data_IF_447966735572
#
_entry.id   IF_447966735572
#
_cell.length_a   1.000
_cell.length_b   1.000
_cell.length_c   1.000
_cell.angle_alpha   90.00
_cell.angle_beta   90.00
_cell.angle_gamma   90.00
#
_symmetry.space_group_name_H-M   'P 1'
#
loop_
_entity.id
_entity.type
_entity.pdbx_description
1 polymer ?
#
# COMPACT_ATOMS: atom_id res chain seq x y z
N UNK A 1 -5.73 8.08 -28.71
CA UNK A 1 -6.51 6.78 -28.02
C UNK A 1 -5.87 6.60 -26.67
N UNK A 2 -6.75 6.54 -25.77
CA UNK A 2 -6.62 6.04 -24.55
C UNK A 2 -5.38 5.30 -24.05
N UNK A 3 -4.33 5.54 -23.58
CA UNK A 3 -2.93 4.81 -23.23
C UNK A 3 -2.82 3.95 -22.17
N UNK A 4 -4.18 3.64 -21.67
CA UNK A 4 -4.40 2.72 -20.49
C UNK A 4 -5.97 1.62 -21.05
N UNK A 5 -5.83 0.54 -20.59
CA UNK A 5 -6.05 -1.02 -20.82
C UNK A 5 -7.10 -1.20 -19.28
N UNK A 6 -8.00 -1.85 -19.28
CA UNK A 6 -8.88 -2.02 -18.21
C UNK A 6 -9.50 -2.87 -18.13
N UNK A 7 -9.15 -4.05 -17.03
CA UNK A 7 -9.92 -5.21 -17.03
C UNK A 7 -10.75 -5.27 -15.73
N UNK A 8 -11.41 -6.31 -15.17
CA UNK A 8 -11.88 -6.98 -14.19
C UNK A 8 -11.50 -8.19 -13.85
N UNK A 9 -11.37 -8.23 -12.53
CA UNK A 9 -10.43 -9.70 -12.04
C UNK A 9 -11.25 -10.19 -10.69
N UNK A 10 -11.62 -11.51 -10.86
CA UNK A 10 -12.34 -12.48 -9.70
C UNK A 10 -11.83 -11.38 -8.13
N UNK A 11 -12.79 -11.82 -7.21
CA UNK A 11 -12.06 -11.06 -6.20
C UNK A 11 -11.56 -12.09 -5.23
N UNK A 12 -11.24 -13.50 -5.55
CA UNK A 12 -10.42 -14.20 -4.87
C UNK A 12 -9.20 -13.88 -5.77
N UNK A 13 -8.90 -14.24 -6.62
CA UNK A 13 -7.30 -14.06 -7.21
C UNK A 13 -7.03 -12.14 -6.63
N UNK A 14 -7.88 -11.01 -6.57
CA UNK A 14 -7.20 -9.82 -6.01
C UNK A 14 -7.01 -10.14 -4.80
N UNK A 15 -7.65 -10.89 -3.42
CA UNK A 15 -7.39 -11.12 -2.16
C UNK A 15 -5.79 -11.95 -2.36
N UNK A 16 -6.04 -13.13 -3.58
CA UNK A 16 -4.64 -13.31 -3.32
C UNK A 16 -2.96 -12.70 -3.68
N UNK A 17 -3.35 -11.86 -4.30
CA UNK A 17 -3.05 -11.05 -4.71
C UNK A 17 -2.22 -10.08 -3.71
N UNK A 18 -3.28 -9.28 -3.45
CA UNK A 18 -3.21 -8.62 -1.94
C UNK A 18 -2.59 -9.31 -0.73
N UNK A 19 -2.62 -10.48 -0.48
CA UNK A 19 -2.02 -11.41 0.78
C UNK A 19 -0.33 -11.87 0.25
N UNK A 20 0.08 -11.40 -0.94
CA UNK A 20 1.31 -12.15 -1.03
C UNK A 20 2.00 -10.48 -1.66
N UNK A 21 1.56 -9.45 -1.91
CA UNK A 21 2.59 -8.52 -2.07
C UNK A 21 1.89 -7.52 -0.65
N UNK A 22 0.88 -7.61 -0.53
CA UNK A 22 0.26 -6.25 0.61
C UNK A 22 -0.48 -5.50 -0.15
N UNK A 23 -1.47 -4.41 0.70
CA UNK A 23 -2.09 -3.37 -0.39
C UNK A 23 -1.24 -2.61 -0.24
N UNK A 24 -1.27 -1.64 -1.50
CA UNK A 24 -0.28 -0.14 -1.52
C UNK A 24 -1.20 0.95 -1.01
N UNK A 25 -1.11 1.88 -1.66
CA UNK A 25 -1.75 3.39 -1.08
C UNK A 25 -3.42 3.01 -1.10
N UNK A 26 -3.82 3.64 0.34
CA UNK A 26 -5.26 3.88 0.48
C UNK A 26 -6.11 4.86 -0.14
N UNK A 27 -6.91 5.46 -1.15
CA UNK A 27 -7.11 6.62 -2.37
C UNK A 27 -8.48 6.66 -1.74
N UNK A 28 -9.09 7.71 -1.49
CA UNK A 28 -10.31 8.31 -1.41
C UNK A 28 -9.95 9.58 -2.43
N UNK A 29 -11.56 9.63 -2.98
CA UNK A 29 -11.66 10.89 -3.95
C UNK A 29 -13.33 10.74 -3.79
N UNK A 30 -13.36 12.43 -3.74
CA UNK A 30 -14.70 12.73 -3.70
C UNK A 30 -14.73 13.57 -4.88
N UNK A 31 -16.31 13.72 -5.45
CA UNK A 31 -16.41 14.11 -7.23
C UNK A 31 -17.09 15.15 -6.54
N UNK A 32 -17.14 16.46 -6.95
CA UNK A 32 -18.40 17.00 -7.16
C UNK A 32 -18.96 17.63 -8.25
N UNK A 33 -20.60 18.21 -7.81
CA UNK A 33 -21.38 18.48 -8.82
C UNK A 33 -20.52 18.34 -10.44
N UNK A 34 -21.14 17.58 -11.61
CA UNK A 34 -20.87 17.99 -12.87
C UNK A 34 -20.77 19.56 -13.30
N UNK A 35 -19.94 20.35 -13.89
CA UNK A 35 -19.86 21.08 -14.99
C UNK A 35 -19.38 20.54 -16.42
N UNK A 36 -20.45 21.25 -17.51
CA UNK A 36 -19.98 20.82 -18.62
C UNK A 36 -18.82 21.07 -19.08
N UNK A 37 -18.05 21.81 -18.52
CA UNK A 37 -16.30 21.67 -18.91
C UNK A 37 -15.52 22.11 -17.97
N UNK A 38 -15.83 21.48 -16.63
CA UNK A 38 -15.17 21.19 -15.61
C UNK A 38 -15.50 20.47 -14.36
N UNK A 39 -15.04 19.35 -14.13
CA UNK A 39 -14.78 18.39 -13.14
C UNK A 39 -13.95 18.76 -11.88
N UNK A 40 -14.27 18.44 -10.61
CA UNK A 40 -13.04 19.09 -9.36
C UNK A 40 -13.45 17.85 -8.90
N UNK A 41 -12.16 17.48 -8.35
CA UNK A 41 -12.38 16.11 -7.70
C UNK A 41 -10.98 16.43 -6.46
N UNK A 42 -11.77 16.19 -5.18
CA UNK A 42 -10.70 15.92 -3.45
C UNK A 42 -10.20 14.62 -3.79
N UNK A 43 -8.72 14.52 -3.59
CA UNK A 43 -8.08 13.14 -3.47
C UNK A 43 -7.27 13.10 -1.84
N UNK A 44 -7.49 12.35 -1.30
CA UNK A 44 -6.83 12.20 -0.25
C UNK A 44 -5.83 10.34 -0.48
N UNK A 45 -4.27 10.69 -0.47
CA UNK A 45 -3.58 9.76 -0.87
C UNK A 45 -2.31 9.47 0.09
N UNK A 46 -2.12 8.33 0.97
CA UNK A 46 -0.69 8.24 1.28
C UNK A 46 -0.40 9.73 2.59
N UNK A 47 -0.94 10.32 3.24
CA UNK A 47 -1.28 10.97 4.32
C UNK A 47 -1.21 12.54 3.00
N UNK A 48 -1.59 12.62 2.12
CA UNK A 48 -1.09 14.27 1.52
C UNK A 48 -2.69 13.61 0.99
N UNK A 49 -3.41 15.55 0.29
CA UNK A 49 -4.29 15.40 0.33
C UNK A 49 -3.83 16.71 -1.00
N UNK A 50 -4.88 16.69 -1.94
CA UNK A 50 -4.91 17.24 -2.87
C UNK A 50 -6.30 17.79 -3.67
N UNK A 51 -6.70 18.97 -4.39
CA UNK A 51 -7.61 19.20 -4.98
C UNK A 51 -7.33 19.57 -6.58
N UNK A 52 -7.93 18.43 -7.23
CA UNK A 52 -7.52 18.22 -8.84
C UNK A 52 -9.08 18.79 -9.60
N UNK A 53 -8.46 19.51 -10.32
CA UNK A 53 -9.51 20.22 -11.37
C UNK A 53 -8.95 19.93 -12.94
N UNK A 54 -9.98 19.19 -13.02
CA UNK A 54 -10.08 18.73 -14.94
C UNK A 54 -10.91 19.68 -15.45
N UNK A 55 -10.53 20.61 -16.44
CA UNK A 55 -10.65 21.52 -17.25
C UNK A 55 -10.76 21.06 -18.77
N UNK A 56 -11.97 20.97 -19.55
CA UNK A 56 -12.25 20.85 -20.56
C UNK A 56 -12.43 21.86 -21.44
N UNK A 57 -11.20 22.24 -22.75
CA UNK A 57 -11.70 23.06 -23.43
C UNK A 57 -12.55 22.68 -24.84
N UNK A 58 -13.27 23.90 -25.72
CA UNK A 58 -13.88 23.76 -26.49
C UNK A 58 -13.29 22.65 -27.65
N UNK A 59 -12.26 22.41 -27.82
CA UNK A 59 -11.44 21.82 -28.88
C UNK A 59 -11.22 20.37 -28.79
N UNK A 60 -11.47 19.87 -27.12
CA UNK A 60 -11.63 18.99 -26.57
C UNK A 60 -10.05 18.47 -25.75
N UNK A 61 -9.70 19.17 -25.84
CA UNK A 61 -8.23 18.96 -25.02
C UNK A 61 -8.71 19.21 -23.69
N UNK A 62 -8.22 18.04 -22.53
CA UNK A 62 -8.40 18.48 -21.15
C UNK A 62 -7.24 18.60 -20.45
N UNK A 63 -7.40 19.78 -19.80
CA UNK A 63 -6.03 20.07 -18.85
C UNK A 63 -6.27 19.71 -17.19
N UNK A 64 -5.62 19.91 -16.81
CA UNK A 64 -5.50 18.83 -15.22
C UNK A 64 -4.56 19.93 -14.55
N UNK A 65 -5.05 20.70 -13.33
CA UNK A 65 -4.24 20.97 -12.82
C UNK A 65 -4.43 20.56 -11.33
N UNK A 66 -3.53 20.50 -10.36
CA UNK A 66 -3.69 19.99 -9.31
C UNK A 66 -3.09 20.95 -8.26
N UNK A 67 -3.76 21.16 -7.09
CA UNK A 67 -3.26 22.15 -5.86
C UNK A 67 -3.31 21.05 -4.71
N UNK A 68 -2.17 20.92 -3.68
CA UNK A 68 -2.01 20.64 -2.48
C UNK A 68 -3.03 21.26 -1.60
N UNK A 69 -3.32 20.54 -0.42
CA UNK A 69 -4.32 21.33 -0.05
C UNK A 69 -4.09 20.89 1.54
N UNK A 70 -4.45 21.22 2.77
CA UNK A 70 -4.47 20.66 4.14
C UNK A 70 -5.82 19.70 4.06
N UNK A 71 -5.15 18.59 5.07
CA UNK A 71 -5.71 17.37 5.04
C UNK A 71 -6.72 17.65 5.33
N UNK A 72 -7.30 18.04 6.97
CA UNK A 72 -8.16 18.74 7.50
C UNK A 72 -9.61 19.13 6.05
N UNK A 73 -8.88 20.09 5.43
CA UNK A 73 -9.51 20.96 4.79
C UNK A 73 -10.36 20.15 3.64
N UNK A 74 -9.70 18.75 2.89
CA UNK A 74 -9.82 17.24 1.99
C UNK A 74 -10.70 17.22 2.72
N UNK A 75 -10.61 16.87 3.79
CA UNK A 75 -11.20 15.44 4.71
C UNK A 75 -12.85 16.24 4.74
N UNK A 76 -12.97 17.57 5.36
CA UNK A 76 -13.98 18.65 5.10
C UNK A 76 -14.89 18.39 3.73
N UNK A 77 -14.25 18.44 2.44
CA UNK A 77 -14.48 18.48 0.87
C UNK A 77 -14.92 17.76 0.66
N UNK A 78 -14.62 15.86 1.71
CA UNK A 78 -15.25 14.72 1.35
C UNK A 78 -16.83 14.65 1.76
N UNK A 79 -16.96 15.84 2.53
CA UNK A 79 -18.16 15.24 3.76
C UNK A 79 -19.24 15.98 2.67
N UNK A 80 -18.32 17.52 2.08
CA UNK A 80 -19.81 17.63 1.13
C UNK A 80 -20.14 17.32 -0.49
N UNK A 81 -18.78 15.78 -0.80
CA UNK A 81 -18.97 15.69 -2.22
C UNK A 81 -20.15 14.69 -2.61
N UNK A 82 -20.54 15.05 -3.87
CA UNK A 82 -21.71 14.81 -4.16
C UNK A 82 -21.45 13.12 -4.53
N UNK A 83 -20.60 12.73 -4.52
CA UNK A 83 -20.24 11.30 -4.75
C UNK A 83 -18.97 11.38 -4.03
N UNK A 84 -18.77 9.87 -4.09
CA UNK A 84 -17.45 9.44 -3.33
C UNK A 84 -17.08 8.09 -3.52
N UNK A 85 -15.88 8.33 -3.86
CA UNK A 85 -14.99 6.43 -3.84
C UNK A 85 -13.87 6.22 -3.16
N UNK A 86 -13.76 5.15 -2.44
CA UNK A 86 -12.45 4.75 -1.69
C UNK A 86 -12.02 2.86 -2.19
N UNK A 87 -11.06 3.43 -2.71
CA UNK A 87 -10.21 2.30 -2.94
C UNK A 87 -8.87 1.62 -2.48
N UNK A 88 -7.87 0.56 -2.50
CA UNK A 88 -6.82 0.65 -2.36
C UNK A 88 -5.99 -0.16 -3.59
N UNK A 89 -4.94 0.69 -4.07
CA UNK A 89 -4.14 0.67 -5.28
C UNK A 89 -2.92 0.13 -4.89
N UNK A 90 -2.66 -1.72 -5.11
CA UNK A 90 -1.35 -2.28 -5.79
C UNK A 90 -0.69 -1.91 -6.70
N UNK A 91 0.19 -2.72 -7.02
CA UNK A 91 1.11 -3.10 -8.19
C UNK A 91 1.21 -4.23 -8.32
N UNK A 92 0.81 -4.98 -9.72
CA UNK A 92 1.32 -6.14 -9.95
C UNK A 92 2.17 -6.27 -10.90
N UNK A 93 3.77 -7.15 -11.25
CA UNK A 93 4.39 -6.89 -11.97
C UNK A 93 4.31 -8.38 -13.11
N UNK A 94 4.03 -8.21 -14.18
CA UNK A 94 3.90 -8.94 -15.26
C UNK A 94 5.50 -9.41 -15.56
N UNK A 95 5.05 -10.63 -16.49
CA UNK A 95 5.91 -11.20 -17.17
C UNK A 95 6.37 -9.70 -18.32
N UNK A 96 8.08 -9.42 -18.81
CA UNK A 96 8.52 -8.30 -19.59
C UNK A 96 8.69 -7.26 -18.87
N UNK A 97 8.38 -6.96 -17.12
CA UNK A 97 9.00 -6.07 -16.40
C UNK A 97 7.62 -5.05 -16.61
N UNK A 98 6.58 -5.58 -17.03
CA UNK A 98 5.30 -4.38 -17.12
C UNK A 98 4.73 -4.31 -15.48
N UNK A 99 4.43 -3.19 -15.09
CA UNK A 99 3.47 -3.17 -13.78
C UNK A 99 1.94 -3.12 -14.19
N UNK A 100 1.14 -3.64 -13.57
CA UNK A 100 -0.16 -3.39 -13.73
C UNK A 100 -0.54 -2.83 -12.44
N UNK A 101 -1.73 -1.88 -12.48
CA UNK A 101 -2.15 -1.35 -10.86
C UNK A 101 -3.15 -1.96 -11.18
N UNK A 102 -3.65 -2.77 -9.98
CA UNK A 102 -4.58 -3.17 -8.83
C UNK A 102 -5.36 -2.19 -8.32
N UNK A 103 -6.84 -2.00 -8.70
CA UNK A 103 -7.99 -1.16 -7.98
C UNK A 103 -9.02 -1.80 -7.01
N UNK A 104 -8.84 -2.08 -5.67
CA UNK A 104 -9.77 -2.67 -5.22
C UNK A 104 -10.62 -1.94 -4.38
N UNK A 105 -11.79 -1.62 -4.94
CA UNK A 105 -12.80 -0.52 -4.59
C UNK A 105 -13.45 -0.81 -3.50
N UNK A 106 -13.92 -0.52 -2.88
CA UNK A 106 -14.84 -0.53 -1.04
C UNK A 106 -15.95 0.25 -0.94
N UNK A 107 -15.76 1.66 -1.42
CA UNK A 107 -17.04 2.76 -1.67
C UNK A 107 -17.70 2.83 -2.83
N UNK A 108 -18.56 3.06 -3.37
CA UNK A 108 -20.03 2.66 -2.66
C UNK A 108 -19.70 1.23 -3.12
N UNK A 109 -19.29 0.72 -4.00
CA UNK A 109 -20.00 -0.84 -4.33
C UNK A 109 -18.39 -1.82 -4.34
N UNK A 110 -17.87 -2.74 -4.01
CA UNK A 110 -16.82 -3.70 -4.12
C UNK A 110 -16.79 -3.89 -5.11
N UNK A 111 -15.75 -3.41 -5.98
CA UNK A 111 -15.41 -4.14 -7.18
C UNK A 111 -13.16 -4.24 -7.46
N UNK A 112 -13.42 -5.25 -8.46
CA UNK A 112 -11.65 -5.16 -8.28
C UNK A 112 -11.41 -4.77 -10.05
N UNK A 113 -10.16 -3.62 -9.95
CA UNK A 113 -10.05 -3.39 -11.57
C UNK A 113 -8.73 -3.91 -11.57
N UNK A 114 -7.88 -4.30 -12.79
CA UNK A 114 -6.53 -3.93 -13.04
C UNK A 114 -6.67 -2.95 -14.48
N UNK A 115 -5.73 -2.27 -14.05
CA UNK A 115 -5.12 -0.94 -14.97
C UNK A 115 -3.99 -1.10 -15.57
N UNK A 116 -3.57 -1.35 -16.60
CA UNK A 116 -2.25 -1.27 -17.68
C UNK A 116 -2.18 -0.36 -18.56
N UNK A 117 -1.60 0.74 -18.09
CA UNK A 117 -0.45 1.98 -18.85
C UNK A 117 0.31 1.91 -19.82
N UNK A 118 -0.01 2.19 -20.82
CA UNK A 118 1.26 2.05 -21.87
C UNK A 118 1.85 3.44 -22.27
N UNK A 119 3.08 3.62 -22.00
CA UNK A 119 3.93 4.51 -22.57
C UNK A 119 3.69 5.44 -23.79
N UNK A 120 4.03 6.19 -24.42
CA UNK A 120 3.60 7.03 -25.63
C UNK A 120 4.69 5.94 -27.06
N UNK A 121 3.90 5.70 -27.39
CA UNK A 121 4.53 4.90 -28.65
C UNK A 121 4.49 3.69 -28.71
N UNK A 122 3.86 2.74 -27.60
CA UNK A 122 3.76 1.59 -27.57
C UNK A 122 2.18 1.34 -28.19
N UNK A 123 1.70 -0.04 -28.17
CA UNK A 123 0.29 -0.17 -29.22
C UNK A 123 -0.18 -0.54 -27.99
N UNK A 124 -1.29 -0.44 -27.39
CA UNK A 124 -2.30 -0.83 -26.25
C UNK A 124 -2.83 -2.65 -26.87
N UNK A 125 -2.93 -2.39 -28.52
CA UNK A 125 -3.18 -3.54 -29.47
C UNK A 125 -3.39 -4.76 -29.00
N UNK A 126 -1.36 -4.49 -29.04
CA UNK A 126 -0.46 -5.75 -29.16
C UNK A 126 -0.36 -6.22 -28.01
N UNK A 127 -0.97 -5.90 -26.80
CA UNK A 127 -0.21 -6.50 -25.55
C UNK A 127 -1.90 -7.50 -25.18
N UNK A 128 -0.69 -8.84 -24.72
CA UNK A 128 -1.51 -9.87 -24.46
C UNK A 128 -1.91 -9.84 -23.02
N UNK A 129 -3.22 -10.18 -22.52
CA UNK A 129 -3.52 -9.95 -21.11
C UNK A 129 -3.30 -11.40 -20.38
N UNK A 130 -2.59 -11.64 -19.65
CA UNK A 130 -2.74 -13.38 -18.58
C UNK A 130 -4.08 -13.42 -18.70
N UNK A 131 -4.10 -15.07 -18.51
CA UNK A 131 -5.52 -15.68 -18.56
C UNK A 131 -5.85 -15.29 -16.72
N UNK A 132 -5.03 -14.81 -15.94
CA UNK A 132 -5.97 -14.18 -15.02
C UNK A 132 -6.81 -12.94 -14.98
N UNK A 133 -6.26 -12.24 -16.14
CA UNK A 133 -7.33 -11.47 -16.58
C UNK A 133 -8.70 -11.88 -16.75
N UNK A 134 -9.46 -10.73 -16.41
CA UNK A 134 -11.12 -10.76 -16.75
C UNK A 134 -11.57 -10.20 -18.26
N UNK A 135 -12.65 -9.77 -18.23
CA UNK A 135 -13.44 -8.86 -19.18
C UNK A 135 -12.92 -7.62 -19.44
N UNK A 136 -12.23 -6.81 -20.15
CA UNK A 136 -11.68 -6.04 -20.99
C UNK A 136 -12.75 -4.56 -20.77
N UNK A 137 -12.95 -3.69 -19.81
CA UNK A 137 -14.03 -2.63 -19.47
C UNK A 137 -12.99 -1.01 -20.19
N UNK A 138 -12.10 -1.34 -20.70
CA UNK A 138 -11.79 0.14 -21.61
C UNK A 138 -12.66 0.66 -22.61
N UNK A 139 -12.56 2.05 -21.98
CA UNK A 139 -13.99 3.17 -22.34
C UNK A 139 -15.36 2.75 -21.91
N UNK A 140 -15.41 1.65 -20.74
CA UNK A 140 -17.24 1.71 -20.61
C UNK A 140 -17.15 2.68 -19.25
N UNK A 141 -17.80 3.90 -19.77
CA UNK A 141 -18.39 4.69 -19.18
C UNK A 141 -18.59 4.65 -17.24
N UNK A 142 -19.52 3.65 -17.23
CA UNK A 142 -19.73 3.21 -16.09
C UNK A 142 -18.72 2.40 -14.87
N UNK A 143 -17.65 1.70 -15.77
CA UNK A 143 -16.14 2.10 -14.56
C UNK A 143 -15.51 2.78 -14.22
N UNK A 144 -15.72 4.06 -14.98
CA UNK A 144 -15.01 5.40 -14.66
C UNK A 144 -15.22 5.77 -13.07
N UNK A 145 -13.76 6.17 -12.91
CA UNK A 145 -14.13 6.70 -10.43
C UNK A 145 -15.58 7.29 -10.60
N UNK A 146 -15.27 8.55 -11.58
CA UNK A 146 -16.51 9.31 -11.40
C UNK A 146 -18.10 9.09 -11.59
N UNK A 147 -18.04 7.57 -12.65
CA UNK A 147 -19.34 6.71 -12.67
C UNK A 147 -19.37 5.91 -11.12
N UNK A 148 -18.41 5.53 -11.03
CA UNK A 148 -18.71 4.86 -9.90
C UNK A 148 -19.33 5.21 -8.51
N UNK A 149 -18.69 6.61 -8.27
CA UNK A 149 -18.47 7.67 -7.51
C UNK A 149 -19.99 7.96 -7.32
N UNK A 150 -20.47 8.36 -8.45
CA UNK A 150 -21.92 9.08 -8.66
C UNK A 150 -23.09 7.92 -8.50
N UNK A 151 -23.00 6.97 -9.10
CA UNK A 151 -23.84 5.63 -9.22
C UNK A 151 -24.00 4.48 -8.73
N UNK A 152 -22.53 4.18 -8.14
CA UNK A 152 -21.98 2.73 -7.96
C UNK A 152 -21.44 2.06 -9.32
N UNK A 153 -20.72 1.34 -9.24
CA UNK A 153 -20.21 0.39 -10.39
C UNK A 153 -21.52 -0.36 -10.68
N UNK A 154 -21.33 -0.78 -11.98
CA UNK A 154 -22.16 -1.85 -12.52
C UNK A 154 -22.06 -3.16 -12.43
N UNK A 155 -23.24 -4.25 -12.13
CA UNK A 155 -22.75 -5.35 -11.64
C UNK A 155 -22.35 -6.09 -12.29
N UNK A 156 -21.38 -6.52 -12.40
CA UNK A 156 -20.39 -7.76 -12.95
C UNK A 156 -21.09 -9.16 -11.81
N UNK A 157 -21.50 -9.30 -11.48
CA UNK A 157 -21.82 -10.82 -11.05
C UNK A 157 -20.45 -11.77 -10.88
N UNK A 158 -20.73 -13.16 -10.22
CA UNK A 158 -19.19 -13.85 -9.98
C UNK A 158 -18.36 -13.98 -11.55
N UNK A 159 -17.12 -13.66 -11.50
CA UNK A 159 -15.82 -13.69 -12.19
C UNK A 159 -15.87 -15.16 -12.03
N UNK A 160 -15.69 -16.61 -12.59
CA UNK A 160 -15.12 -17.61 -12.47
C UNK A 160 -13.74 -17.66 -12.78
N UNK A 161 -13.13 -18.26 -12.18
CA UNK A 161 -11.66 -18.49 -11.97
C UNK A 161 -11.28 -19.97 -12.39
N UNK A 162 -10.62 -20.52 -13.73
CA UNK A 162 -9.98 -21.57 -13.93
C UNK A 162 -8.63 -21.65 -13.43
N UNK A 163 -8.13 -23.35 -13.39
CA UNK A 163 -6.56 -23.61 -13.09
C UNK A 163 -5.64 -22.64 -13.74
N UNK A 164 -6.03 -22.97 -14.71
CA UNK A 164 -5.01 -21.88 -15.89
C UNK A 164 -4.83 -20.71 -15.50
N UNK A 165 -6.08 -19.96 -15.20
CA UNK A 165 -5.50 -18.29 -14.85
C UNK A 165 -4.80 -18.42 -13.17
N UNK A 166 -5.23 -19.40 -12.67
CA UNK A 166 -4.90 -19.32 -11.50
C UNK A 166 -3.08 -19.55 -11.37
N UNK A 167 -2.72 -20.90 -12.02
CA UNK A 167 -1.36 -21.04 -12.36
C UNK A 167 -1.16 -19.82 -12.89
N UNK A 168 -1.35 -19.42 -13.90
CA UNK A 168 -0.60 -18.42 -14.78
C UNK A 168 -0.47 -16.87 -13.99
N UNK A 169 -1.43 -17.04 -13.18
CA UNK A 169 -0.98 -15.72 -11.63
C UNK A 169 -0.19 -16.06 -10.59
N UNK A 170 -0.21 -17.72 -10.46
CA UNK A 170 1.11 -17.89 -10.05
C UNK A 170 2.92 -17.51 -10.12
N UNK A 171 2.75 -18.39 -11.34
CA UNK A 171 3.80 -17.71 -12.12
C UNK A 171 4.18 -16.51 -11.86
N UNK A 172 3.37 -15.15 -12.09
CA UNK A 172 2.99 -13.77 -12.12
C UNK A 172 4.21 -13.71 -10.79
N UNK A 173 3.58 -13.93 -9.81
CA UNK A 173 3.62 -13.95 -8.47
C UNK A 173 5.00 -14.26 -8.10
N UNK A 174 5.62 -15.45 -8.21
CA UNK A 174 6.96 -16.10 -8.45
C UNK A 174 8.15 -15.64 -8.65
N UNK A 175 8.04 -14.90 -9.85
CA UNK A 175 9.16 -14.26 -10.65
C UNK A 175 9.84 -13.30 -9.57
N UNK A 176 9.12 -12.48 -8.72
CA UNK A 176 9.70 -11.84 -7.92
C UNK A 176 10.36 -12.08 -6.26
N UNK A 177 10.13 -13.11 -6.45
CA UNK A 177 11.26 -14.24 -5.65
C UNK A 177 12.25 -14.74 -5.95
N UNK A 178 12.06 -15.18 -7.19
CA UNK A 178 13.80 -15.81 -8.21
C UNK A 178 14.43 -14.50 -8.19
N UNK A 179 14.38 -13.36 -8.55
CA UNK A 179 15.40 -12.12 -8.29
C UNK A 179 15.65 -11.92 -6.77
N UNK A 180 15.10 -12.19 -5.77
CA UNK A 180 15.88 -12.04 -4.32
C UNK A 180 16.66 -12.75 -4.18
N UNK A 181 16.24 -14.46 -4.69
CA UNK A 181 17.17 -15.51 -3.97
C UNK A 181 18.05 -15.58 -5.26
N UNK A 182 18.33 -15.59 -6.45
CA UNK A 182 19.78 -15.22 -7.07
C UNK A 182 20.72 -14.21 -6.35
N UNK A 183 19.98 -12.85 -5.98
CA UNK A 183 21.15 -12.12 -5.23
C UNK A 183 21.77 -12.66 -3.73
N UNK A 184 21.10 -13.42 -3.34
CA UNK A 184 21.57 -14.43 -1.91
C UNK A 184 22.78 -15.91 -2.60
N UNK A 185 22.65 -15.59 -4.05
CA UNK A 185 23.96 -16.91 -4.15
C UNK A 185 24.75 -16.36 -5.19
N UNK A 186 25.18 -15.53 -4.81
CA UNK A 186 26.13 -14.49 -5.75
C UNK A 186 27.56 -14.94 -4.89
N UNK A 187 28.36 -15.81 -5.59
CA UNK A 187 29.41 -15.96 -5.46
C UNK A 187 30.49 -15.61 -4.41
N UNK A 188 30.60 -15.99 -3.12
CA UNK A 188 31.79 -15.93 -2.43
C UNK A 188 32.81 -15.79 -3.45
N UNK A 189 32.87 -14.61 -3.66
CA UNK A 189 34.30 -13.63 -4.25
C UNK A 189 35.49 -14.65 -3.33
N UNK A 190 36.25 -14.65 -3.94
CA UNK A 190 37.70 -14.86 -3.57
C UNK A 190 38.68 -13.70 -3.35
N UNK A 191 39.01 -13.72 -2.15
CA UNK A 191 39.86 -12.24 -2.37
C UNK A 191 40.84 -12.06 -3.11
N UNK A 192 40.50 -10.81 -3.72
CA UNK A 192 41.77 -10.37 -5.02
C UNK A 192 43.16 -10.99 -4.54
N UNK A 193 44.00 -11.16 -5.63
CA UNK A 193 45.83 -11.36 -5.42
C UNK A 193 45.83 -9.78 -5.42
N UNK A 194 47.10 -9.74 -4.33
CA UNK A 194 47.55 -8.56 -4.06
C UNK A 194 48.71 -8.18 -5.30
N UNK A 195 48.54 -6.80 -5.72
CA UNK A 195 49.66 -6.88 -6.39
C UNK A 195 51.19 -6.35 -6.58
N UNK A 196 51.56 -6.94 -7.28
CA UNK A 196 53.19 -7.24 -7.04
C UNK A 196 54.14 -5.59 -6.78
N UNK A 197 54.48 -5.89 -6.04
CA UNK A 197 55.29 -4.23 -5.36
C UNK A 197 56.73 -3.96 -6.69
N UNK A 198 56.18 -3.12 -7.64
CA UNK A 198 57.68 -2.46 -8.23
C UNK A 198 58.81 -1.81 -7.68
N UNK A 199 59.77 -2.32 -7.94
CA UNK A 199 61.30 -2.00 -7.17
C UNK A 199 61.29 -0.03 -6.68
N UNK A 200 61.84 0.03 -5.46
CA UNK A 200 61.67 1.58 -5.05
C UNK A 200 62.88 2.29 -5.77
N UNK A 201 62.58 3.23 -6.04
CA UNK A 201 63.58 4.95 -6.50
C UNK A 201 64.07 5.12 -5.38
N UNK A 202 65.46 5.69 -5.73
CA UNK A 202 66.79 6.02 -5.24
C UNK A 202 66.36 7.54 -4.02
N UNK A 203 67.09 7.65 -3.03
CA UNK A 203 66.33 8.89 -2.08
C UNK A 203 66.79 10.09 -2.01
N UNK A 204 65.87 10.76 -2.35
CA UNK A 204 66.66 12.42 -1.71
C UNK A 204 66.94 12.62 -0.87
N UNK A 205 67.78 13.81 -0.31
CA UNK A 205 68.51 13.85 0.93
C UNK A 205 67.17 14.79 1.82
N UNK A 206 67.45 15.03 3.06
CA UNK A 206 66.67 15.53 4.01
C UNK A 206 66.48 17.04 4.75
N UNK A 207 65.27 17.60 4.38
CA UNK A 207 65.05 19.02 5.23
C UNK A 207 64.05 18.62 6.35
N UNK A 208 64.66 19.25 7.67
CA UNK A 208 64.11 18.78 9.08
C UNK A 208 62.53 19.26 9.39
N UNK A 209 61.49 18.73 9.80
CA UNK A 209 60.50 19.50 10.53
C UNK A 209 60.16 18.41 11.71
N UNK A 210 60.35 19.63 12.90
CA UNK A 210 60.34 19.11 14.33
C UNK A 210 59.21 17.70 14.66
N UNK A 211 59.60 16.93 16.05
CA UNK A 211 58.78 15.82 16.21
C UNK A 211 57.35 16.40 16.75
N UNK A 212 56.48 15.22 16.20
CA UNK A 212 55.17 15.23 17.46
C UNK A 212 55.99 14.52 18.78
N UNK A 213 55.11 14.05 19.90
CA UNK A 213 54.66 12.97 21.15
C UNK A 213 53.57 12.37 20.66
N UNK A 214 53.42 11.51 20.16
CA UNK A 214 52.88 9.64 20.56
C UNK A 214 51.62 9.97 21.88
N UNK A 215 50.62 8.73 20.83
CA UNK A 215 49.77 8.27 21.72
C UNK A 215 50.48 7.32 22.78
N UNK A 216 49.58 7.40 23.79
CA UNK A 216 50.30 6.24 24.98
C UNK A 216 49.24 5.04 24.76
N UNK A 217 49.53 3.77 24.74
CA UNK A 217 48.60 2.76 24.70
C UNK A 217 48.62 1.97 26.22
N UNK A 218 47.96 1.01 26.27
CA UNK A 218 46.86 0.14 27.66
C UNK A 218 47.87 -0.54 28.44
N UNK A 219 46.68 -0.18 29.45
CA UNK A 219 46.30 -1.92 29.69
C UNK A 219 44.28 -2.47 30.22
N UNK A 220 43.94 -3.71 30.37
CA UNK A 220 44.73 -4.69 30.13
C UNK A 220 43.31 -5.64 31.62
N UNK A 221 43.11 -6.77 30.87
CA UNK A 221 42.46 -8.01 31.28
C UNK A 221 40.80 -7.74 32.67
N UNK A 222 40.06 -8.14 32.94
CA UNK A 222 40.03 -9.74 33.16
C UNK A 222 38.67 -10.02 33.05
N UNK A 223 38.38 -11.15 32.55
CA UNK A 223 37.93 -12.47 33.29
C UNK A 223 36.39 -12.64 34.20
N UNK A 224 35.66 -13.31 34.19
CA UNK A 224 34.92 -14.56 33.39
C UNK A 224 33.75 -15.02 33.96
N UNK A 225 33.22 -15.98 33.63
CA UNK A 225 32.05 -17.26 34.17
C UNK A 225 30.54 -16.81 33.96
N UNK A 226 29.32 -17.04 33.34
CA UNK A 226 29.61 -18.84 33.25
C UNK A 226 28.32 -19.17 34.14
N UNK A 227 27.31 -19.30 33.81
CA UNK A 227 26.06 -20.61 34.24
C UNK A 227 25.47 -20.63 33.45
N UNK A 228 24.52 -21.66 32.71
CA UNK A 228 23.01 -21.99 32.85
C UNK A 228 22.90 -23.22 33.22
N UNK A 229 21.65 -24.15 32.87
CA UNK A 229 20.66 -23.77 32.33
C UNK A 229 19.05 -24.46 32.92
N UNK A 230 17.83 -24.62 31.84
CA UNK A 230 17.00 -25.47 31.95
C UNK A 230 15.93 -25.24 33.28
N UNK A 231 14.98 -25.29 33.03
CA UNK A 231 13.22 -26.76 32.15
C UNK A 231 11.65 -25.60 32.57
N UNK A 232 10.95 -25.83 31.59
CA UNK A 232 9.83 -25.99 31.75
C UNK A 232 9.29 -26.99 33.29
N UNK A 233 8.00 -27.08 33.32
CA UNK A 233 6.60 -27.32 32.58
C UNK A 233 5.30 -26.93 32.38
N UNK A 234 4.62 -27.70 32.34
CA UNK A 234 2.90 -27.77 32.08
C UNK A 234 2.67 -29.29 32.13
N UNK A 235 1.28 -29.57 32.47
CA UNK A 235 -0.01 -29.08 32.96
C UNK A 235 -0.87 -29.38 33.75
N UNK A 236 -2.00 -28.52 34.66
CA UNK A 236 -3.07 -29.57 34.90
C UNK A 236 -4.34 -29.05 35.69
N UNK A 237 -5.75 -29.02 35.08
CA UNK A 237 -7.17 -29.13 35.81
C UNK A 237 -7.54 -28.42 36.72
N UNK A 238 -8.71 -28.26 35.67
CA UNK A 238 -10.25 -28.21 36.82
C UNK A 238 -10.72 -26.90 38.25
N UNK A 239 -11.67 -26.23 38.04
CA UNK A 239 -12.68 -25.90 38.57
C UNK A 239 -13.51 -24.54 39.16
N UNK A 240 -14.52 -24.65 38.62
CA UNK A 240 -15.53 -23.77 38.87
C UNK A 240 -17.00 -24.77 39.80
N UNK A 241 -17.45 -23.83 41.20
CA UNK A 241 -18.28 -22.64 40.79
C UNK A 241 -18.37 -21.68 41.54
N UNK A 242 -19.42 -20.66 41.15
CA UNK A 242 -20.53 -19.87 42.07
C UNK A 242 -19.98 -19.01 43.10
N UNK A 243 -20.30 -17.61 42.99
CA UNK A 243 -21.28 -17.05 43.70
C UNK A 243 -21.50 -15.30 42.94
N UNK A 244 -22.66 -15.22 42.99
CA UNK A 244 -22.86 -13.72 43.16
C UNK A 244 -22.91 -13.31 44.39
N UNK A 245 -23.10 -11.99 44.75
CA UNK A 245 -24.02 -10.99 44.80
C UNK A 245 -23.85 -9.49 44.69
N UNK A 246 -24.70 -8.56 43.79
CA UNK A 246 -24.78 -7.52 44.14
C UNK A 246 -24.20 -6.07 44.65
N UNK A 247 -24.84 -5.20 44.00
CA UNK A 247 -24.72 -3.66 44.06
C UNK A 247 -22.90 -2.79 44.48
N UNK A 248 -23.41 -1.81 43.33
CA UNK A 248 -23.29 -0.41 43.46
C UNK A 248 -22.12 0.18 44.12
N UNK A 249 -21.24 0.94 43.48
CA UNK A 249 -20.26 1.91 43.47
C UNK A 249 -20.09 2.43 42.46
N UNK A 250 -20.44 3.53 42.04
CA UNK A 250 -19.74 4.83 41.44
C UNK A 250 -18.45 5.16 41.22
N UNK A 251 -17.26 4.87 40.04
CA UNK A 251 -16.32 5.73 40.17
C UNK A 251 -15.95 5.83 38.41
N UNK A 252 -16.24 7.44 38.45
CA UNK A 252 -16.26 7.81 36.75
C UNK A 252 -14.90 8.39 36.80
N UNK A 253 -14.80 7.51 36.06
CA UNK A 253 -13.03 7.69 35.36
C UNK A 253 -13.06 6.89 33.45
N UNK A 254 -13.05 7.84 32.70
CA UNK A 254 -12.50 7.16 31.48
C UNK A 254 -11.55 6.27 31.09
N UNK A 255 -11.82 5.29 30.93
CA UNK A 255 -10.77 4.27 30.62
C UNK A 255 -9.93 5.15 28.85
N UNK A 256 -8.19 4.26 29.61
CA UNK A 256 -7.65 5.42 27.95
C UNK A 256 -7.86 4.63 26.91
N UNK A 257 -7.89 5.11 26.11
CA UNK A 257 -8.36 4.95 24.29
C UNK A 257 -7.32 3.35 24.14
N UNK A 258 -8.04 2.25 24.47
CA UNK A 258 -6.92 1.27 23.64
C UNK A 258 -7.55 1.12 22.25
N UNK A 259 -6.67 0.83 21.39
CA UNK A 259 -6.64 0.70 20.03
C UNK A 259 -7.02 -0.52 19.32
N UNK A 260 -8.46 -0.67 19.77
CA UNK A 260 -8.99 -1.58 19.40
C UNK A 260 -9.80 -1.20 18.02
N UNK A 261 -9.70 -1.48 17.13
CA UNK A 261 -10.83 -1.38 15.89
C UNK A 261 -12.11 -0.91 15.71
N UNK A 262 -12.63 -2.28 16.74
CA UNK A 262 -14.27 -1.96 16.63
C UNK A 262 -14.83 -1.35 17.32
N UNK A 263 -13.68 -0.53 18.71
CA UNK A 263 -14.59 0.38 19.84
C UNK A 263 -14.80 2.28 18.47
N UNK A 264 -13.71 2.26 18.05
CA UNK A 264 -13.78 3.58 16.46
C UNK A 264 -14.61 3.03 15.80
N UNK A 265 -15.36 2.28 15.57
CA UNK A 265 -16.35 1.77 14.72
C UNK A 265 -17.63 2.71 15.58
N UNK A 266 -17.35 1.73 17.20
CA UNK A 266 -18.60 1.81 18.06
C UNK A 266 -18.96 3.62 17.82
N UNK A 267 -17.55 4.35 18.48
CA UNK A 267 -17.83 5.52 18.66
C UNK A 267 -18.18 6.17 18.06
N UNK A 268 -17.79 6.30 16.21
CA UNK A 268 -18.49 6.76 14.89
C UNK A 268 -19.65 6.42 14.72
N UNK A 269 -20.36 4.75 15.07
CA UNK A 269 -21.91 4.94 14.76
C UNK A 269 -23.17 5.62 16.02
N UNK A 270 -21.79 5.96 16.87
CA UNK A 270 -22.89 7.10 18.15
C UNK A 270 -23.22 8.06 17.87
N UNK A 271 -21.97 8.49 17.32
CA UNK A 271 -21.66 10.20 16.84
C UNK A 271 -22.86 10.48 15.65
N UNK A 272 -23.13 9.44 14.79
CA UNK A 272 -23.94 9.50 13.87
C UNK A 272 -25.25 9.23 14.21
N UNK A 273 -26.32 9.02 15.27
CA UNK A 273 -27.27 8.71 15.63
C UNK A 273 -28.39 9.87 15.55
N UNK A 274 -29.18 10.27 14.71
CA UNK A 274 -29.93 11.20 15.17
C UNK A 274 -30.11 12.01 16.67
N UNK A 275 -30.43 12.86 17.22
CA UNK A 275 -30.88 12.74 18.11
C UNK A 275 -32.57 13.32 18.60
N UNK A 276 -32.76 12.04 18.85
CA UNK A 276 -34.61 12.37 19.29
C UNK A 276 -35.04 13.92 19.85
N UNK A 277 -36.31 14.59 19.26
CA UNK A 277 -36.15 15.58 19.74
C UNK A 277 -37.18 15.55 20.88
N UNK A 278 -36.59 16.16 21.74
CA UNK A 278 -37.65 16.15 23.23
C UNK A 278 -37.04 16.01 24.59
N UNK A 279 -35.57 16.19 24.56
CA UNK A 279 -35.12 16.86 26.29
C UNK A 279 -34.45 18.39 26.12
N UNK A 280 -35.50 19.01 26.27
CA UNK A 280 -34.67 20.35 27.64
C UNK A 280 -34.25 20.10 28.75
#
# INVERSE_FOLDING_TARGET
MPNERRFLIASSLARLIQKERGLGSRIVEGYFAPRPDRKQIVRIENGGAQLILVSTAQNGTTEEERAEVPRAHAEALLDVAQGKVAFARGTVPLQGGREVALDRFMIPTRIDVLSVTFPEGERPEAFQPPAWFGREITGEGGFELNAIAMNGAPDVGDINVSNSALESLLDSLEQRFGFRSSAASGTRAAPPPRPATPPPPAPPRPEPVRPEPAPVEPPAAEAAREEAPAEAPAPAAAAAPAEEPAAAGANDAPPAPTNDPDDVLASLARALAPRRPGQR
#
